data_IF_431448688140
#
_entry.id   IF_431448688140
#
_cell.length_a   1.000
_cell.length_b   1.000
_cell.length_c   1.000
_cell.angle_alpha   90.00
_cell.angle_beta   90.00
_cell.angle_gamma   90.00
#
_symmetry.space_group_name_H-M   'P 1'
#
loop_
_entity.id
_entity.type
_entity.pdbx_description
1 polymer ?
#
# COMPACT_ATOMS: atom_id res chain seq x y z
N UNK A 1 36.99 6.16 6.38
CA UNK A 1 36.64 5.31 4.74
C UNK A 1 35.21 4.94 5.47
N UNK A 2 34.20 5.77 5.44
CA UNK A 2 33.18 5.43 5.35
C UNK A 2 32.38 4.47 4.09
N UNK A 3 31.61 3.50 4.55
CA UNK A 3 31.62 1.86 3.91
C UNK A 3 29.66 3.01 3.33
N UNK A 4 30.46 2.93 2.17
CA UNK A 4 29.02 3.22 1.47
C UNK A 4 28.08 1.72 1.15
N UNK A 5 27.25 2.07 2.10
CA UNK A 5 26.12 0.91 2.61
C UNK A 5 25.37 0.70 0.67
N UNK A 6 26.04 0.10 -0.10
CA UNK A 6 25.31 -0.09 -1.51
C UNK A 6 24.09 -0.83 -1.36
N UNK A 7 23.17 -0.01 -2.02
CA UNK A 7 21.86 -0.25 -2.25
C UNK A 7 21.82 -1.05 -2.80
N UNK A 8 22.37 -2.09 -3.35
CA UNK A 8 22.12 -3.14 -3.95
C UNK A 8 21.33 -4.78 -3.55
N UNK A 9 20.59 -4.17 -2.57
CA UNK A 9 19.93 -5.80 -1.91
C UNK A 9 18.39 -5.98 -1.79
N UNK A 10 17.96 -4.31 -2.40
CA UNK A 10 16.33 -4.46 -2.25
C UNK A 10 16.10 -5.43 -3.23
N UNK A 11 15.89 -6.50 -2.59
CA UNK A 11 15.08 -7.39 -3.94
C UNK A 11 13.72 -7.07 -4.48
N UNK A 12 14.06 -7.19 -5.39
CA UNK A 12 12.67 -6.88 -6.69
C UNK A 12 11.86 -7.44 -6.34
N UNK A 13 10.25 -6.86 -6.54
CA UNK A 13 9.33 -7.25 -5.70
C UNK A 13 8.47 -8.06 -6.98
N UNK A 14 8.34 -9.50 -6.76
CA UNK A 14 8.17 -10.37 -8.05
C UNK A 14 6.88 -10.22 -8.19
N UNK A 15 6.17 -10.24 -9.47
CA UNK A 15 4.88 -9.98 -9.62
C UNK A 15 4.41 -11.60 -10.62
N UNK A 16 3.21 -12.14 -9.87
CA UNK A 16 2.80 -13.44 -10.11
C UNK A 16 2.01 -13.05 -10.57
N UNK A 17 1.15 -12.20 -11.00
CA UNK A 17 -0.36 -11.73 -11.54
C UNK A 17 -1.23 -11.06 -10.52
N UNK A 18 -1.16 -11.27 -9.07
CA UNK A 18 -1.94 -10.75 -8.05
C UNK A 18 -1.43 -9.78 -7.31
N UNK A 19 -2.26 -8.65 -7.11
CA UNK A 19 -1.60 -7.22 -6.39
C UNK A 19 -1.41 -6.18 -7.06
N UNK A 20 -1.48 -6.40 -8.67
CA UNK A 20 -0.78 -5.34 -9.52
C UNK A 20 -0.49 -4.10 -9.31
N UNK A 21 -1.50 -3.27 -9.03
CA UNK A 21 -1.54 -2.23 -8.34
C UNK A 21 0.19 -1.62 -7.01
N UNK A 22 -0.02 -3.00 -6.29
CA UNK A 22 1.16 -2.62 -5.21
C UNK A 22 2.18 -2.72 -5.80
N UNK A 23 2.70 -3.66 -7.03
CA UNK A 23 3.55 -4.10 -7.70
C UNK A 23 3.87 -2.81 -8.46
N UNK A 24 2.78 -2.28 -9.03
CA UNK A 24 3.40 -0.49 -9.56
C UNK A 24 3.52 0.12 -9.18
N UNK A 25 3.07 0.06 -8.00
CA UNK A 25 3.77 1.45 -6.75
C UNK A 25 5.31 0.79 -6.76
N UNK A 26 5.98 -0.07 -6.30
CA UNK A 26 6.91 -0.49 -5.75
C UNK A 26 7.66 -0.88 -7.18
N UNK A 27 7.93 -1.27 -8.03
CA UNK A 27 8.48 -1.51 -9.20
C UNK A 27 8.58 -0.09 -9.89
N UNK A 28 7.98 0.93 -9.82
CA UNK A 28 8.03 2.34 -10.06
C UNK A 28 9.20 3.22 -9.42
N UNK A 29 9.15 3.17 -7.80
CA UNK A 29 9.69 3.27 -7.13
C UNK A 29 11.50 2.53 -6.63
N UNK A 30 11.01 1.58 -7.48
CA UNK A 30 12.51 0.50 -7.56
C UNK A 30 13.44 1.16 -8.54
N UNK A 31 12.60 1.10 -9.87
CA UNK A 31 13.28 1.91 -10.92
C UNK A 31 13.58 3.59 -10.70
N UNK A 32 12.91 3.89 -10.27
CA UNK A 32 13.17 5.66 -10.20
C UNK A 32 14.38 5.58 -9.04
N UNK A 33 14.62 5.03 -7.83
CA UNK A 33 16.49 4.89 -7.08
C UNK A 33 17.26 4.18 -7.60
N UNK A 34 16.71 3.53 -9.13
CA UNK A 34 17.78 3.03 -9.80
C UNK A 34 18.75 4.17 -11.07
N UNK A 35 17.66 5.02 -11.48
CA UNK A 35 17.77 5.92 -12.61
C UNK A 35 17.43 5.32 -13.56
N UNK A 36 16.85 4.46 -13.63
CA UNK A 36 16.08 3.49 -14.68
C UNK A 36 14.98 3.99 -15.27
N UNK A 37 14.14 4.85 -15.11
CA UNK A 37 12.51 4.95 -14.82
C UNK A 37 12.53 5.49 -16.44
N UNK A 38 13.15 6.42 -16.51
CA UNK A 38 13.29 7.71 -17.50
C UNK A 38 13.20 6.82 -19.12
N UNK A 39 13.94 5.87 -19.15
CA UNK A 39 13.77 4.52 -20.20
C UNK A 39 12.31 4.12 -20.26
N UNK A 40 11.69 3.84 -19.43
CA UNK A 40 10.21 3.30 -19.37
C UNK A 40 9.31 4.53 -19.88
N UNK A 41 9.27 5.80 -18.90
CA UNK A 41 8.36 7.06 -19.45
C UNK A 41 8.37 7.52 -20.63
N UNK A 42 9.63 7.71 -21.01
CA UNK A 42 10.06 8.49 -22.34
C UNK A 42 9.89 7.83 -23.48
N UNK A 43 10.26 6.26 -23.39
CA UNK A 43 10.75 5.34 -24.60
C UNK A 43 11.55 6.07 -25.44
N UNK A 44 12.92 6.97 -24.93
CA UNK A 44 14.05 7.78 -26.13
C UNK A 44 14.30 6.71 -27.00
N UNK A 45 14.65 7.26 -27.84
CA UNK A 45 15.72 6.49 -28.83
C UNK A 45 17.17 6.94 -28.60
N UNK A 46 18.05 5.80 -28.97
CA UNK A 46 19.51 6.04 -28.66
C UNK A 46 20.14 6.63 -30.41
N UNK A 47 20.35 7.60 -30.86
CA UNK A 47 20.30 8.13 -32.41
C UNK A 47 21.92 7.03 -32.36
N UNK A 48 22.53 7.04 -33.17
CA UNK A 48 23.48 6.58 -33.54
C UNK A 48 24.68 7.52 -33.27
N UNK A 49 26.02 7.20 -33.30
CA UNK A 49 26.94 8.42 -32.92
C UNK A 49 27.55 9.04 -34.10
N UNK A 50 27.45 10.31 -34.03
CA UNK A 50 28.04 10.81 -35.58
C UNK A 50 29.67 10.04 -35.32
N UNK A 51 30.06 10.56 -36.62
CA UNK A 51 31.43 10.27 -37.33
C UNK A 51 32.78 10.82 -36.34
N UNK A 52 32.64 11.67 -35.58
CA UNK A 52 33.88 12.15 -34.62
C UNK A 52 32.85 12.58 -33.30
N UNK A 53 32.70 11.41 -32.46
CA UNK A 53 32.02 11.35 -31.47
C UNK A 53 32.94 11.97 -30.50
N UNK A 54 32.65 12.91 -30.03
CA UNK A 54 33.14 13.55 -28.16
C UNK A 54 33.25 12.57 -27.04
N UNK A 55 34.45 12.53 -26.20
CA UNK A 55 34.29 11.31 -24.67
C UNK A 55 32.67 11.63 -24.14
N UNK A 56 32.51 13.01 -24.46
CA UNK A 56 31.41 13.08 -23.41
C UNK A 56 29.63 12.45 -24.45
N UNK A 57 30.31 12.62 -25.71
CA UNK A 57 28.96 11.92 -26.59
C UNK A 57 28.90 10.43 -26.49
N UNK A 58 29.73 9.62 -26.30
CA UNK A 58 30.36 8.37 -26.36
C UNK A 58 29.89 7.57 -24.89
N UNK A 59 30.08 8.32 -23.63
CA UNK A 59 29.59 8.35 -22.13
C UNK A 59 28.31 8.48 -22.23
N UNK A 60 27.60 9.32 -23.05
CA UNK A 60 25.86 9.70 -23.03
C UNK A 60 25.18 8.32 -23.31
N UNK A 61 26.06 8.13 -24.69
CA UNK A 61 25.16 7.29 -26.05
C UNK A 61 25.70 5.88 -24.87
N UNK A 62 26.65 5.47 -24.23
CA UNK A 62 27.03 4.14 -23.39
C UNK A 62 26.06 4.00 -22.67
N UNK A 63 25.79 5.14 -21.59
CA UNK A 63 24.88 4.84 -20.63
C UNK A 63 23.50 5.07 -21.24
N UNK A 64 22.68 5.92 -21.65
CA UNK A 64 21.41 5.97 -22.34
C UNK A 64 20.96 4.37 -22.92
N UNK A 65 22.26 3.89 -23.19
CA UNK A 65 21.70 2.55 -23.90
C UNK A 65 21.76 1.33 -22.63
N UNK A 66 22.73 1.83 -21.64
CA UNK A 66 22.59 0.62 -20.30
C UNK A 66 21.57 0.96 -19.66
N UNK A 67 21.04 2.03 -19.68
CA UNK A 67 20.13 2.34 -18.84
C UNK A 67 18.24 1.38 -19.56
N UNK A 68 17.87 1.78 -20.56
CA UNK A 68 17.18 0.83 -21.30
C UNK A 68 17.29 -1.04 -21.45
N UNK A 69 18.32 -1.17 -21.44
CA UNK A 69 18.88 -2.36 -21.13
C UNK A 69 18.48 -3.23 -19.95
N UNK A 70 19.01 -2.47 -18.57
CA UNK A 70 19.02 -2.35 -17.18
C UNK A 70 17.43 -2.45 -17.09
N UNK A 71 16.80 -1.08 -17.32
CA UNK A 71 15.07 -1.37 -17.17
C UNK A 71 14.36 -2.71 -17.47
N UNK A 72 14.86 -3.08 -19.01
CA UNK A 72 14.45 -4.39 -19.68
C UNK A 72 14.77 -5.56 -18.63
N UNK A 73 15.89 -5.51 -17.95
CA UNK A 73 16.22 -7.21 -17.23
C UNK A 73 15.54 -6.87 -15.67
N UNK A 74 15.64 -5.88 -15.42
CA UNK A 74 14.76 -5.85 -14.00
C UNK A 74 13.50 -6.20 -14.55
N UNK A 75 12.97 -5.53 -15.14
CA UNK A 75 11.35 -5.77 -15.27
C UNK A 75 10.93 -7.62 -16.12
N UNK A 76 11.86 -7.86 -16.22
CA UNK A 76 12.31 -9.36 -16.52
C UNK A 76 12.54 -9.88 -15.00
N UNK A 77 13.17 -10.02 -14.27
CA UNK A 77 13.51 -10.50 -13.27
C UNK A 77 12.47 -10.32 -12.18
N UNK A 78 11.57 -9.01 -11.99
CA UNK A 78 10.64 -9.19 -11.32
C UNK A 78 9.21 -9.63 -11.79
N UNK A 79 9.07 -10.49 -12.59
CA UNK A 79 7.99 -11.28 -13.10
C UNK A 79 7.89 -12.97 -12.35
N UNK A 80 6.80 -13.65 -12.37
CA UNK A 80 7.22 -15.16 -12.17
C UNK A 80 7.07 -15.61 -13.52
N UNK A 81 7.71 -16.62 -13.28
CA UNK A 81 8.13 -17.74 -14.56
C UNK A 81 6.42 -17.80 -15.65
N UNK A 82 5.46 -17.66 -15.29
CA UNK A 82 4.31 -17.54 -15.93
C UNK A 82 4.30 -16.04 -16.90
N UNK A 83 4.41 -15.51 -16.56
CA UNK A 83 4.30 -14.01 -16.90
C UNK A 83 5.34 -14.16 -17.77
N UNK A 84 6.90 -14.12 -17.41
CA UNK A 84 8.27 -14.18 -18.15
C UNK A 84 7.70 -14.96 -19.75
N UNK A 85 6.99 -15.56 -19.50
CA UNK A 85 6.93 -16.39 -20.96
C UNK A 85 5.71 -15.97 -21.77
N UNK A 86 5.27 -14.53 -21.49
CA UNK A 86 4.58 -13.79 -22.20
C UNK A 86 4.73 -12.94 -22.60
N UNK A 87 5.73 -11.85 -21.68
CA UNK A 87 6.58 -10.91 -22.07
C UNK A 87 7.84 -11.21 -22.75
N UNK A 88 8.63 -12.04 -22.79
CA UNK A 88 9.91 -12.10 -23.42
C UNK A 88 10.13 -12.02 -24.53
N UNK A 89 9.41 -11.96 -25.57
CA UNK A 89 9.29 -11.68 -26.74
C UNK A 89 8.85 -9.85 -26.65
N UNK A 90 8.71 -9.39 -25.99
CA UNK A 90 8.95 -7.60 -26.25
C UNK A 90 10.27 -7.30 -26.09
N UNK A 91 10.72 -6.44 -27.15
CA UNK A 91 11.91 -5.55 -27.46
C UNK A 91 12.23 -4.18 -26.19
N UNK A 92 11.59 -3.41 -26.07
CA UNK A 92 11.55 -2.43 -25.00
C UNK A 92 11.49 -2.62 -23.66
N UNK A 93 11.54 -1.76 -22.35
CA UNK A 93 10.98 -2.09 -21.06
C UNK A 93 10.23 -1.47 -21.36
N UNK A 94 9.17 -0.50 -21.97
CA UNK A 94 8.64 0.18 -22.49
C UNK A 94 7.00 -0.74 -22.49
N UNK A 95 7.70 -1.42 -23.84
CA UNK A 95 6.53 -2.40 -24.13
C UNK A 95 6.52 -4.00 -23.07
N UNK A 96 7.10 -3.57 -22.57
CA UNK A 96 7.12 -5.10 -21.26
C UNK A 96 5.87 -4.25 -20.51
N UNK A 97 6.66 -2.56 -19.61
CA UNK A 97 5.31 -2.20 -18.97
C UNK A 97 4.01 -2.11 -19.21
N UNK A 98 3.82 -1.01 -20.54
CA UNK A 98 2.69 -1.33 -21.39
C UNK A 98 1.58 -2.85 -21.40
N UNK A 99 2.35 -3.93 -21.81
CA UNK A 99 1.61 -5.22 -21.66
C UNK A 99 1.29 -5.39 -20.21
N UNK A 100 2.29 -5.20 -19.21
CA UNK A 100 1.70 -5.60 -17.87
C UNK A 100 0.91 -4.55 -17.37
N UNK A 101 0.50 -3.66 -17.94
CA UNK A 101 -0.56 -2.71 -17.60
C UNK A 101 -1.84 -3.04 -18.20
N UNK A 102 -1.66 -2.79 -19.49
CA UNK A 102 -2.83 -3.95 -20.22
C UNK A 102 -3.69 -4.97 -20.22
N UNK A 103 -2.82 -5.87 -19.70
CA UNK A 103 -3.04 -6.99 -19.51
C UNK A 103 -4.04 -7.08 -17.16
N UNK A 104 -2.82 -6.41 -16.69
CA UNK A 104 -3.29 -6.48 -15.16
C UNK A 104 -3.87 -5.34 -14.46
N UNK A 105 -3.93 -4.60 -15.09
CA UNK A 105 -4.84 -2.91 -14.87
C UNK A 105 -6.27 -3.30 -14.28
N UNK A 106 -6.62 -4.25 -15.54
CA UNK A 106 -8.19 -3.76 -15.37
C UNK A 106 -8.64 -2.73 -15.87
N UNK A 107 -10.24 -3.28 -16.55
CA UNK A 107 -10.65 -2.07 -17.50
C UNK A 107 -11.30 -1.20 -16.25
N UNK A 108 -11.51 0.70 -16.07
CA UNK A 108 -11.75 1.36 -15.30
C UNK A 108 -13.70 0.76 -14.68
N UNK A 109 -14.53 0.00 -15.46
CA UNK A 109 -15.47 -0.47 -15.08
C UNK A 109 -15.43 -1.64 -14.07
N UNK A 110 -14.68 -3.08 -14.57
CA UNK A 110 -13.78 -3.66 -13.23
C UNK A 110 -13.50 -2.98 -12.06
N UNK A 111 -12.74 -2.25 -12.23
CA UNK A 111 -12.04 -1.45 -11.09
C UNK A 111 -12.95 -0.76 -10.12
N UNK A 112 -14.25 -0.20 -10.83
CA UNK A 112 -15.35 0.87 -9.90
C UNK A 112 -16.29 -0.10 -9.57
N UNK A 113 -16.59 -1.35 -10.53
CA UNK A 113 -17.19 -2.11 -9.45
C UNK A 113 -16.34 -2.85 -8.31
N UNK A 114 -15.24 -3.03 -8.43
CA UNK A 114 -14.01 -3.43 -7.39
C UNK A 114 -14.38 -2.47 -6.56
N UNK A 115 -13.86 -1.35 -6.40
CA UNK A 115 -14.70 0.01 -5.40
C UNK A 115 -15.81 -0.17 -4.92
N UNK A 116 -17.25 -0.36 -5.71
CA UNK A 116 -18.29 -0.43 -5.41
C UNK A 116 -18.79 -1.84 -4.29
N UNK A 117 -18.01 -3.02 -4.17
CA UNK A 117 -18.05 -4.14 -3.73
C UNK A 117 -17.54 -3.62 -2.45
N UNK A 118 -16.24 -2.96 -2.34
CA UNK A 118 -15.86 -2.54 -1.23
C UNK A 118 -15.89 -1.24 0.09
N UNK A 119 -16.89 -0.52 -0.81
CA UNK A 119 -17.54 0.58 -0.09
C UNK A 119 -19.06 -0.22 0.48
N UNK A 120 -19.26 -1.12 -0.68
CA UNK A 120 -20.55 -2.25 0.72
C UNK A 120 -20.03 -3.02 1.64
N UNK A 121 -18.92 -3.53 1.62
CA UNK A 121 -17.66 -4.21 2.76
C UNK A 121 -17.78 -3.30 4.12
N UNK A 122 -17.42 -2.24 3.62
CA UNK A 122 -16.87 -1.06 4.57
C UNK A 122 -18.30 -0.51 5.00
N UNK A 123 -19.43 -0.31 4.13
CA UNK A 123 -20.69 -0.01 5.05
C UNK A 123 -21.42 -0.87 5.79
N UNK A 124 -21.07 -2.20 5.64
CA UNK A 124 -21.67 -3.28 6.61
C UNK A 124 -20.57 -3.99 7.55
N UNK A 125 -19.64 -3.12 7.46
CA UNK A 125 -18.53 -4.01 8.42
C UNK A 125 -19.11 -2.96 10.18
N UNK A 126 -19.48 -3.39 10.70
CA UNK A 126 -19.40 -3.76 12.42
C UNK A 126 -18.97 -3.98 13.45
N UNK A 127 -18.56 -3.36 14.22
CA UNK A 127 -17.90 -4.32 15.47
C UNK A 127 -18.41 -4.62 16.38
N UNK A 128 -18.21 -6.47 16.56
CA UNK A 128 -18.39 -6.79 17.35
C UNK A 128 -18.29 -7.15 18.43
N UNK A 129 -18.96 -7.49 19.75
CA UNK A 129 -18.62 -7.50 20.97
C UNK A 129 -17.56 -8.10 21.59
N UNK A 130 -17.04 -9.68 20.52
CA UNK A 130 -15.53 -10.01 21.04
C UNK A 130 -14.31 -9.67 20.24
N UNK A 131 -14.27 -8.37 19.39
CA UNK A 131 -13.17 -8.48 19.01
C UNK A 131 -12.33 -6.97 19.73
N UNK A 132 -11.08 -6.96 19.28
CA UNK A 132 -10.73 -5.51 20.19
C UNK A 132 -10.73 -4.49 19.18
N UNK A 133 -10.21 -2.77 19.97
CA UNK A 133 -10.55 -1.97 18.42
C UNK A 133 -9.56 -2.07 17.81
N UNK A 134 -8.74 -2.66 18.32
CA UNK A 134 -7.15 -2.86 17.00
C UNK A 134 -7.79 -4.11 15.72
N UNK A 135 -8.40 -4.81 15.78
CA UNK A 135 -8.81 -6.03 15.22
C UNK A 135 -9.94 -5.19 14.45
N UNK A 136 -10.86 -4.35 15.24
CA UNK A 136 -12.16 -3.74 14.09
C UNK A 136 -11.06 -2.62 13.29
N UNK A 137 -10.20 -1.84 13.27
CA UNK A 137 -9.52 -0.95 12.89
C UNK A 137 -8.51 -0.93 11.63
N UNK A 138 -8.45 -2.31 12.26
CA UNK A 138 -6.75 -3.39 10.92
C UNK A 138 -7.82 -3.51 10.01
N UNK A 139 -8.73 -3.95 10.20
CA UNK A 139 -9.91 -4.43 9.35
C UNK A 139 -11.05 -3.51 8.45
N UNK A 140 -11.34 -2.28 8.82
CA UNK A 140 -11.38 -1.04 8.29
C UNK A 140 -10.75 -0.31 7.34
N UNK A 141 -9.13 -0.04 7.85
CA UNK A 141 -8.36 0.76 7.61
C UNK A 141 -7.67 -0.78 5.99
N UNK A 142 -7.62 -1.89 6.27
CA UNK A 142 -7.76 -2.89 4.92
C UNK A 142 -8.34 -2.45 3.75
N UNK A 143 -10.07 -2.43 3.95
CA UNK A 143 -10.65 -1.94 3.56
C UNK A 143 -10.21 -0.38 2.52
N UNK A 144 -10.28 0.26 3.49
CA UNK A 144 -9.94 1.79 3.16
C UNK A 144 -8.91 1.41 2.12
N UNK A 145 -7.84 1.52 2.47
CA UNK A 145 -6.70 1.24 1.56
C UNK A 145 -6.63 0.40 0.23
N UNK A 146 -7.28 -0.96 0.00
CA UNK A 146 -7.37 -1.57 -1.12
C UNK A 146 -8.50 -0.65 -1.94
N UNK A 147 -9.58 0.51 -1.59
CA UNK A 147 -10.15 1.35 -1.96
C UNK A 147 -8.72 2.66 -2.57
N UNK A 148 -8.73 3.35 -1.77
CA UNK A 148 -7.28 3.82 -2.37
C UNK A 148 -6.15 3.51 -3.42
N UNK A 149 -6.19 2.07 -3.12
CA UNK A 149 -5.01 1.81 -4.12
C UNK A 149 -5.80 1.35 -5.43
N UNK A 150 -7.11 1.31 -5.52
CA UNK A 150 -7.87 1.25 -7.17
C UNK A 150 -8.03 2.79 -7.19
N UNK A 151 -7.46 4.06 -6.56
CA UNK A 151 -7.25 5.34 -7.10
C UNK A 151 -8.38 6.16 -6.58
N UNK A 152 -8.94 5.61 -6.10
CA UNK A 152 -9.92 6.45 -5.46
C UNK A 152 -9.91 6.69 -3.82
N UNK A 153 -10.21 8.03 -3.65
CA UNK A 153 -9.76 8.86 -2.42
C UNK A 153 -11.06 8.40 -1.58
N UNK A 154 -10.95 8.25 -0.12
CA UNK A 154 -11.21 7.85 1.01
C UNK A 154 -11.03 8.63 2.33
N UNK A 155 -11.45 9.64 2.71
CA UNK A 155 -11.46 10.28 3.48
C UNK A 155 -11.26 9.72 5.78
N UNK A 156 -10.38 10.08 5.58
CA UNK A 156 -10.15 9.61 7.30
C UNK A 156 -11.38 9.78 8.42
N UNK A 157 -11.64 11.11 7.42
CA UNK A 157 -13.33 12.10 8.49
C UNK A 157 -14.39 10.43 8.38
N UNK A 158 -14.24 9.98 7.29
CA UNK A 158 -15.62 8.99 7.05
C UNK A 158 -14.93 7.46 7.87
N UNK A 159 -13.86 7.03 8.13
CA UNK A 159 -13.31 6.65 8.89
C UNK A 159 -13.77 6.56 10.34
N UNK A 160 -13.32 7.80 11.07
CA UNK A 160 -13.71 8.25 11.99
C UNK A 160 -15.12 8.05 12.38
N UNK A 161 -16.05 8.21 11.47
CA UNK A 161 -17.48 8.71 11.80
C UNK A 161 -17.86 7.24 11.78
N UNK A 162 -17.39 6.70 10.75
CA UNK A 162 -17.58 4.96 10.90
C UNK A 162 -16.96 4.14 11.90
N UNK A 163 -16.63 4.37 12.83
CA UNK A 163 -16.20 3.51 14.07
C UNK A 163 -17.26 4.44 15.21
N UNK A 164 -17.10 5.67 15.35
CA UNK A 164 -18.17 6.12 16.47
C UNK A 164 -19.84 5.65 16.16
N UNK A 165 -19.82 5.40 15.26
CA UNK A 165 -21.75 4.64 14.82
C UNK A 165 -21.10 3.00 15.35
N UNK A 166 -20.44 2.26 14.74
CA UNK A 166 -20.96 1.15 14.46
C UNK A 166 -19.69 0.43 15.83
N UNK A 167 -19.29 1.31 16.90
CA UNK A 167 -18.73 0.13 18.21
C UNK A 167 -19.77 0.14 19.13
N UNK A 168 -20.07 -1.22 19.41
CA UNK A 168 -20.95 -1.62 20.84
C UNK A 168 -20.78 -0.79 21.86
N UNK A 169 -21.92 -1.00 22.61
CA UNK A 169 -22.51 -0.15 23.68
C UNK A 169 -21.68 0.32 24.96
N UNK A 170 -20.66 -0.94 24.79
CA UNK A 170 -19.58 -0.56 25.75
C UNK A 170 -18.46 0.20 25.88
N UNK A 171 -18.38 1.15 24.51
CA UNK A 171 -17.92 2.37 24.57
C UNK A 171 -18.90 3.70 24.42
N UNK A 172 -20.10 3.59 24.52
CA UNK A 172 -20.38 4.56 24.70
C UNK A 172 -19.87 5.82 25.57
N UNK A 173 -19.91 5.80 26.82
CA UNK A 173 -19.32 6.46 28.07
C UNK A 173 -18.05 7.19 27.40
N UNK A 174 -17.00 6.56 26.46
CA UNK A 174 -16.06 6.98 26.40
C UNK A 174 -16.27 8.21 25.05
N UNK A 175 -17.12 7.53 23.98
CA UNK A 175 -17.84 8.81 22.77
C UNK A 175 -18.36 9.73 23.60
N UNK A 176 -19.59 9.45 24.33
CA UNK A 176 -19.64 11.17 24.78
C UNK A 176 -18.64 11.65 25.64
N UNK A 177 -17.73 11.14 26.50
CA UNK A 177 -16.65 12.12 27.04
C UNK A 177 -16.12 12.42 25.88
N UNK A 178 -15.63 12.21 24.78
CA UNK A 178 -14.79 12.65 23.41
C UNK A 178 -15.98 13.77 23.06
N UNK A 179 -17.04 13.20 22.28
CA UNK A 179 -17.88 14.41 22.10
C UNK A 179 -18.28 15.54 23.15
N UNK A 180 -17.96 15.64 23.94
CA UNK A 180 -17.84 16.92 25.20
C UNK A 180 -16.46 17.44 25.31
N UNK A 181 -15.87 16.84 24.95
CA UNK A 181 -14.10 16.98 25.26
C UNK A 181 -13.55 17.75 23.80
N UNK A 182 -13.62 17.15 22.45
CA UNK A 182 -13.71 17.92 21.31
C UNK A 182 -14.50 17.80 20.65
N UNK A 183 -14.14 18.40 19.52
CA UNK A 183 -14.83 19.05 18.21
C UNK A 183 -14.63 17.37 17.37
N UNK A 184 -15.49 16.57 17.87
CA UNK A 184 -15.77 15.50 16.58
C UNK A 184 -14.89 15.44 15.54
N UNK A 185 -15.43 16.46 14.62
CA UNK A 185 -14.80 16.89 13.46
C UNK A 185 -13.87 17.08 13.24
N UNK A 186 -12.69 17.27 14.28
CA UNK A 186 -11.19 17.93 14.76
C UNK A 186 -10.82 16.44 14.98
N UNK A 187 -11.48 15.75 15.38
CA UNK A 187 -10.48 14.50 16.00
C UNK A 187 -9.93 13.24 14.77
N UNK A 188 -8.29 13.30 14.77
CA UNK A 188 -7.64 12.40 14.32
C UNK A 188 -7.92 11.22 14.01
N UNK A 189 -8.14 10.48 13.17
CA UNK A 189 -8.09 8.79 13.39
C UNK A 189 -7.09 7.96 14.34
N UNK A 190 -6.03 8.74 14.25
CA UNK A 190 -5.05 8.06 15.22
C UNK A 190 -5.49 8.25 17.24
N UNK A 191 -6.05 9.40 17.13
CA UNK A 191 -6.28 9.97 18.78
C UNK A 191 -7.66 8.96 19.02
N UNK A 192 -8.41 9.16 18.17
CA UNK A 192 -9.62 7.90 18.59
C UNK A 192 -9.35 6.65 19.03
N UNK A 193 -8.78 6.04 17.66
CA UNK A 193 -8.42 4.67 18.02
C UNK A 193 -7.59 4.70 19.27
N UNK A 194 -6.14 5.89 19.69
CA UNK A 194 -5.60 5.46 20.73
C UNK A 194 -6.43 5.75 22.02
N UNK A 195 -7.27 6.54 22.48
CA UNK A 195 -8.20 6.68 23.03
C UNK A 195 -9.18 5.79 23.38
N UNK A 196 -9.60 4.71 22.38
CA UNK A 196 -10.13 3.51 22.39
C UNK A 196 -9.70 2.37 23.10
N UNK A 197 -8.43 2.77 22.43
CA UNK A 197 -7.62 0.86 23.00
C UNK A 197 -7.06 1.52 24.30
N UNK A 198 -6.91 2.95 24.70
CA UNK A 198 -6.29 2.99 26.17
C UNK A 198 -7.64 2.64 27.09
N UNK A 199 -8.88 2.88 26.64
CA UNK A 199 -10.25 2.23 27.58
C UNK A 199 -10.41 1.00 27.55
N UNK A 200 -10.26 0.13 26.50
CA UNK A 200 -10.16 -1.13 26.46
C UNK A 200 -9.59 -2.01 27.60
N UNK A 201 -7.71 -1.43 27.26
CA UNK A 201 -6.71 -1.91 28.40
C UNK A 201 -6.97 -1.75 30.13
N UNK A 202 -7.67 -0.71 30.47
CA UNK A 202 -7.95 -0.19 31.38
C UNK A 202 -9.24 -1.14 31.75
N UNK A 203 -10.32 -1.36 31.11
CA UNK A 203 -11.66 -2.32 30.99
C UNK A 203 -10.64 -3.90 31.48
N UNK A 204 -9.49 -4.61 30.77
CA UNK A 204 -9.14 -5.72 30.86
C UNK A 204 -8.43 -5.66 32.21
N UNK A 205 -7.05 -4.84 32.53
CA UNK A 205 -6.70 -4.90 33.80
C UNK A 205 -7.56 -5.31 34.72
N UNK A 206 -8.84 -4.15 35.55
CA UNK A 206 -10.17 -3.97 36.28
C UNK A 206 -10.82 -5.56 36.34
N UNK A 207 -10.69 -6.04 35.04
CA UNK A 207 -11.50 -7.59 35.17
C UNK A 207 -10.46 -8.62 35.73
N UNK A 208 -9.58 -8.54 35.41
CA UNK A 208 -8.10 -9.34 36.22
C UNK A 208 -8.45 -9.18 37.50
N UNK A 209 -8.11 -8.05 37.98
CA UNK A 209 -7.96 -7.93 39.22
C UNK A 209 -9.01 -7.85 40.18
N UNK A 210 -10.39 -7.98 39.37
CA UNK A 210 -11.48 -8.56 39.73
C UNK A 210 -12.05 -10.16 40.13
N UNK A 211 -11.63 -10.74 39.06
CA UNK A 211 -11.39 -12.13 38.95
C UNK A 211 -10.16 -12.38 40.17
N UNK A 212 -9.40 -12.37 40.64
CA UNK A 212 -7.79 -12.46 41.39
C UNK A 212 -8.76 -12.83 42.90
N UNK A 213 -9.11 -11.13 43.50
CA UNK A 213 -9.92 -11.13 44.07
C UNK A 213 -10.67 -11.88 44.85
N UNK A 214 -12.02 -12.45 43.54
CA UNK A 214 -13.08 -13.40 43.71
C UNK A 214 -12.61 -14.78 43.88
N UNK A 215 -11.01 -15.17 43.56
CA UNK A 215 -10.60 -16.38 43.69
C UNK A 215 -9.59 -16.49 44.87
N UNK A 216 -9.17 -15.37 45.59
CA UNK A 216 -8.90 -15.15 46.96
C UNK A 216 -10.07 -15.50 47.92
N UNK A 217 -10.88 -14.62 47.96
CA UNK A 217 -11.81 -14.89 48.75
C UNK A 217 -12.80 -15.88 48.73
N UNK A 218 -12.54 -16.93 48.05
CA UNK A 218 -13.40 -18.49 48.19
C UNK A 218 -12.28 -19.69 48.37
N UNK A 219 -10.99 -19.10 48.75
CA UNK A 219 -10.12 -20.53 49.70
C UNK A 219 -9.65 -20.06 51.03
#
# INVERSE_FOLDING_TARGET
METETSFSHVASPIFDGDNYQAWVVRMTVHLEALDLWEAIEEDYDVPPLPANPTMTQLKNHKERKTKKSKAKAYLFSAVSSTIFTRIMNLESAKDIWDYLKKEYQGNERTKNMKVLNLIREFEMLKMKETETIKDYSDKLLGIVNKVRLLGKDFSDERIVQKILVTLPEKYESKISSLEESKDLSSISLAELVNALQAQEQRRMIRKEESMEGALQAKA
#
